data_IF_634630470428
#
_entry.id   IF_634630470428
#
_cell.length_a   1.000
_cell.length_b   1.000
_cell.length_c   1.000
_cell.angle_alpha   90.00
_cell.angle_beta   90.00
_cell.angle_gamma   90.00
#
_symmetry.space_group_name_H-M   'P 1'
#
loop_
_entity.id
_entity.type
_entity.pdbx_description
1 polymer ?
#
# COMPACT_ATOMS: atom_id res chain seq x y z
N UNK A 1 14.55 -40.72 -4.42
CA UNK A 1 14.20 -39.52 -4.41
C UNK A 1 14.23 -38.34 -5.48
N UNK A 2 13.65 -37.98 -6.62
CA UNK A 2 14.15 -36.53 -6.47
C UNK A 2 13.60 -35.52 -6.59
N UNK A 3 14.34 -34.48 -5.94
CA UNK A 3 13.74 -33.65 -5.36
C UNK A 3 13.91 -32.16 -6.18
N UNK A 4 12.77 -31.20 -6.30
CA UNK A 4 12.96 -29.51 -6.79
C UNK A 4 13.16 -28.83 -5.45
N UNK A 5 14.21 -28.43 -5.32
CA UNK A 5 14.44 -27.36 -4.36
C UNK A 5 14.53 -25.94 -5.25
N UNK A 6 13.58 -24.71 -4.16
CA UNK A 6 14.03 -23.35 -5.36
C UNK A 6 14.12 -22.39 -3.36
N UNK A 7 14.98 -22.16 -3.79
CA UNK A 7 15.50 -21.39 -2.67
C UNK A 7 16.00 -19.65 -2.90
N UNK A 8 15.34 -18.73 -2.06
CA UNK A 8 15.50 -16.97 -2.10
C UNK A 8 14.08 -16.66 -3.19
N UNK A 9 13.07 -17.45 -2.84
CA UNK A 9 11.75 -17.02 -3.40
C UNK A 9 11.30 -15.69 -2.47
N UNK A 10 10.98 -14.75 -3.33
CA UNK A 10 10.77 -13.56 -2.72
C UNK A 10 8.83 -13.11 -3.51
N UNK A 11 8.13 -12.77 -2.85
CA UNK A 11 6.88 -12.01 -3.04
C UNK A 11 6.34 -10.85 -2.16
N UNK A 12 5.82 -10.18 -2.14
CA UNK A 12 4.92 -9.35 -1.74
C UNK A 12 4.46 -9.49 -0.04
N UNK A 13 4.18 -8.88 0.75
CA UNK A 13 3.58 -9.57 1.98
C UNK A 13 2.58 -10.07 1.99
N UNK A 14 1.56 -10.75 2.58
CA UNK A 14 0.61 -11.57 2.19
C UNK A 14 -0.13 -11.48 0.92
N UNK A 15 0.83 -11.69 -0.02
CA UNK A 15 -0.27 -12.25 -1.32
C UNK A 15 0.16 -13.80 -1.66
N UNK A 16 -0.77 -14.21 -2.57
CA UNK A 16 -0.69 -15.33 -3.01
C UNK A 16 -0.34 -15.88 -4.35
N UNK A 17 0.51 -16.03 -4.84
CA UNK A 17 0.94 -16.29 -5.75
C UNK A 17 1.15 -17.74 -6.72
N UNK A 18 1.46 -17.99 -7.77
CA UNK A 18 1.77 -19.23 -9.02
C UNK A 18 3.74 -19.04 -9.08
N UNK A 19 4.21 -19.95 -8.41
CA UNK A 19 5.21 -20.34 -8.92
C UNK A 19 5.58 -21.29 -9.73
N UNK A 20 6.13 -20.93 -11.05
CA UNK A 20 6.49 -22.36 -11.95
C UNK A 20 7.67 -22.69 -12.47
N UNK A 21 8.21 -23.67 -12.21
CA UNK A 21 9.54 -24.15 -12.66
C UNK A 21 9.57 -25.02 -13.81
N UNK A 22 10.56 -24.75 -14.94
CA UNK A 22 10.38 -25.35 -15.85
C UNK A 22 11.94 -26.74 -15.79
N UNK A 23 11.77 -27.57 -15.67
CA UNK A 23 12.62 -28.71 -15.36
C UNK A 23 13.61 -29.01 -16.65
N UNK A 24 14.48 -29.01 -16.46
CA UNK A 24 15.91 -29.54 -18.15
C UNK A 24 15.60 -30.74 -18.78
N UNK A 25 15.18 -31.38 -17.97
CA UNK A 25 14.50 -33.11 -18.69
C UNK A 25 13.26 -32.96 -18.17
N UNK A 26 12.92 -33.94 -19.20
CA UNK A 26 11.58 -34.75 -18.68
C UNK A 26 11.81 -35.86 -17.63
N UNK A 27 11.57 -35.08 -15.98
CA UNK A 27 11.58 -36.22 -15.08
C UNK A 27 10.73 -35.91 -14.01
N UNK A 28 9.93 -37.18 -13.61
CA UNK A 28 8.97 -36.94 -12.40
C UNK A 28 9.82 -36.32 -11.13
N UNK A 29 9.17 -35.35 -10.84
CA UNK A 29 9.79 -34.79 -9.43
C UNK A 29 8.79 -35.65 -8.33
N UNK A 30 9.30 -35.92 -7.26
CA UNK A 30 9.14 -36.95 -6.32
C UNK A 30 8.34 -35.97 -4.76
N UNK A 31 9.68 -34.59 -4.84
CA UNK A 31 9.14 -33.67 -3.96
C UNK A 31 9.51 -32.43 -4.27
N UNK A 32 8.93 -31.30 -3.57
CA UNK A 32 9.06 -29.74 -3.74
C UNK A 32 9.51 -28.95 -2.57
N UNK A 33 10.30 -28.37 -2.28
CA UNK A 33 10.27 -27.18 -1.54
C UNK A 33 10.51 -25.73 -1.62
N UNK A 34 10.15 -25.08 -0.81
CA UNK A 34 10.36 -23.66 -1.62
C UNK A 34 10.69 -22.53 -0.19
N UNK A 35 11.80 -22.25 -0.78
CA UNK A 35 12.53 -21.76 0.95
C UNK A 35 12.53 -22.28 2.29
N UNK A 36 12.43 -23.99 1.80
CA UNK A 36 13.19 -24.79 2.86
C UNK A 36 12.05 -25.25 3.38
N UNK A 37 10.42 -25.17 2.83
CA UNK A 37 9.38 -25.66 3.60
C UNK A 37 8.63 -26.44 2.42
N UNK A 38 8.64 -27.44 2.76
CA UNK A 38 7.80 -28.66 1.49
C UNK A 38 6.25 -28.07 1.39
N UNK A 39 6.54 -28.12 0.27
CA UNK A 39 5.39 -27.65 -0.85
C UNK A 39 4.56 -28.88 -1.49
N UNK A 40 3.06 -28.61 -1.76
CA UNK A 40 2.29 -29.27 -2.57
C UNK A 40 2.65 -28.69 -3.58
N UNK A 41 2.74 -29.68 -4.76
CA UNK A 41 2.64 -29.18 -6.36
C UNK A 41 2.44 -29.88 -7.55
N UNK A 42 1.88 -29.01 -8.73
CA UNK A 42 1.47 -30.00 -10.19
C UNK A 42 2.91 -30.08 -10.48
N UNK A 43 2.76 -30.89 -11.51
CA UNK A 43 3.87 -31.49 -12.36
C UNK A 43 2.87 -31.59 -14.21
N UNK A 44 2.92 -30.83 -15.19
CA UNK A 44 2.88 -31.39 -16.70
C UNK A 44 4.26 -31.38 -17.13
N UNK A 45 4.17 -32.60 -17.61
CA UNK A 45 5.28 -32.58 -17.95
C UNK A 45 6.48 -32.37 -17.62
N UNK A 46 7.25 -31.38 -18.43
CA UNK A 46 8.41 -30.63 -17.46
C UNK A 46 8.22 -29.55 -16.62
N UNK A 47 7.21 -28.74 -16.42
CA UNK A 47 6.40 -28.02 -16.06
C UNK A 47 6.01 -28.02 -14.66
N UNK A 48 6.56 -27.71 -13.74
CA UNK A 48 5.62 -27.72 -12.05
C UNK A 48 5.61 -26.43 -11.54
N UNK A 49 4.35 -26.92 -11.16
CA UNK A 49 3.46 -25.57 -10.24
C UNK A 49 3.67 -25.39 -9.26
N UNK A 50 3.51 -24.26 -7.98
CA UNK A 50 3.94 -24.31 -6.85
C UNK A 50 3.01 -23.22 -6.12
N UNK A 51 1.78 -23.61 -5.77
CA UNK A 51 1.15 -22.54 -5.06
C UNK A 51 1.54 -22.07 -3.57
N UNK A 52 2.01 -20.62 -3.80
CA UNK A 52 2.54 -19.97 -2.31
C UNK A 52 1.73 -18.86 -1.89
N UNK A 53 2.04 -18.96 -0.38
CA UNK A 53 1.32 -17.86 0.03
C UNK A 53 2.75 -17.10 1.43
N UNK A 54 2.59 -15.70 0.79
CA UNK A 54 3.95 -15.37 1.33
C UNK A 54 3.08 -14.87 2.88
N UNK A 55 4.12 -14.77 3.69
CA UNK A 55 3.25 -14.20 4.92
C UNK A 55 3.03 -12.64 5.43
N UNK A 56 2.60 -12.89 6.38
CA UNK A 56 2.09 -11.42 6.65
C UNK A 56 0.91 -10.42 6.18
N UNK A 57 0.63 -9.13 6.41
CA UNK A 57 -0.49 -8.36 5.86
C UNK A 57 0.04 -7.92 4.29
N UNK A 58 -0.56 -7.66 3.31
CA UNK A 58 -0.75 -7.39 2.49
C UNK A 58 -0.61 -5.57 2.68
N UNK A 59 0.56 -4.89 2.05
CA UNK A 59 0.29 -3.04 1.93
C UNK A 59 0.99 -3.09 0.97
N UNK A 60 0.53 -2.81 -0.53
CA UNK A 60 1.57 -2.38 -1.42
C UNK A 60 2.01 -0.44 -1.62
N UNK A 61 2.80 -0.55 -2.43
CA UNK A 61 2.56 0.27 -2.93
C UNK A 61 1.91 1.40 -3.14
N UNK A 62 1.10 2.60 -3.40
CA UNK A 62 -0.39 3.04 -3.03
C UNK A 62 -1.19 2.55 -2.70
N UNK A 63 -1.11 1.64 -1.59
CA UNK A 63 -2.54 0.53 -0.98
C UNK A 63 -3.89 1.76 -0.76
N UNK A 64 -4.74 1.18 -1.56
CA UNK A 64 -6.00 2.24 -1.71
C UNK A 64 -6.87 1.54 -0.67
N UNK A 65 -7.06 2.73 0.03
CA UNK A 65 -8.61 2.44 1.42
C UNK A 65 -9.57 2.01 0.43
N UNK A 66 -10.18 0.95 0.37
CA UNK A 66 -11.83 0.61 -0.09
C UNK A 66 -12.77 1.07 0.83
N UNK A 67 -13.80 1.87 0.15
CA UNK A 67 -14.43 3.22 0.59
C UNK A 67 -16.02 1.95 -0.13
N UNK A 68 -16.43 2.59 0.84
CA UNK A 68 -18.07 2.21 0.37
C UNK A 68 -19.30 3.16 0.86
N UNK A 69 -20.53 3.42 -0.06
CA UNK A 69 -21.38 4.13 0.48
C UNK A 69 -22.12 4.15 1.30
N UNK A 70 -22.08 4.89 2.43
CA UNK A 70 -22.02 5.02 3.76
C UNK A 70 -23.59 6.52 3.81
N UNK A 71 -23.97 6.81 5.23
CA UNK A 71 -25.24 7.61 4.72
C UNK A 71 -25.10 8.93 4.86
N UNK A 72 -25.74 9.46 4.25
CA UNK A 72 -26.08 10.84 3.52
C UNK A 72 -24.78 11.80 2.30
N UNK A 73 -24.69 10.61 2.06
CA UNK A 73 -23.72 10.54 0.56
C UNK A 73 -22.36 10.54 0.86
N UNK A 74 -21.68 10.01 2.07
CA UNK A 74 -20.13 9.95 3.15
C UNK A 74 -19.87 8.74 2.34
N UNK A 75 -19.09 8.05 2.70
CA UNK A 75 -18.21 7.76 2.27
C UNK A 75 -17.14 6.92 3.23
N UNK A 76 -17.54 4.91 3.66
CA UNK A 76 -16.50 4.67 4.73
C UNK A 76 -15.53 3.66 4.44
N UNK A 77 -14.48 3.85 4.87
CA UNK A 77 -14.00 2.90 4.71
C UNK A 77 -12.89 2.33 6.13
N UNK A 78 -12.29 1.65 6.25
CA UNK A 78 -11.57 1.36 7.42
C UNK A 78 -9.61 0.36 6.82
N UNK A 79 -9.04 -0.08 7.55
CA UNK A 79 -7.29 0.07 6.91
C UNK A 79 -6.63 -0.32 8.01
N UNK A 80 -5.50 -1.12 7.84
CA UNK A 80 -4.75 -1.19 9.45
C UNK A 80 -3.44 -1.16 8.64
N UNK A 81 -2.78 -0.07 9.15
CA UNK A 81 -1.16 0.52 8.85
C UNK A 81 -0.43 -1.00 9.27
N UNK A 82 0.14 -1.80 8.87
CA UNK A 82 1.17 -2.76 9.32
C UNK A 82 2.20 -1.63 9.70
N UNK A 83 2.69 -2.31 11.16
CA UNK A 83 3.90 -2.01 12.14
C UNK A 83 5.30 -1.63 10.91
N UNK A 84 5.56 -2.40 9.97
CA UNK A 84 6.45 -2.47 9.45
C UNK A 84 6.48 -1.23 8.34
N UNK A 85 5.43 -0.60 7.89
CA UNK A 85 5.38 0.76 6.75
C UNK A 85 5.95 1.54 7.73
N UNK A 86 5.84 2.06 9.36
CA UNK A 86 6.38 2.86 10.03
C UNK A 86 8.09 2.73 10.01
N UNK A 87 8.00 1.33 10.52
CA UNK A 87 9.46 1.02 10.58
C UNK A 87 10.28 1.20 8.92
N UNK A 88 9.87 1.35 7.87
CA UNK A 88 10.37 1.66 6.43
C UNK A 88 10.60 3.22 6.50
N UNK A 89 9.55 3.81 7.13
CA UNK A 89 10.16 5.37 7.37
C UNK A 89 10.54 5.67 8.00
N UNK A 90 10.99 5.25 8.88
CA UNK A 90 11.85 5.79 10.18
C UNK A 90 13.09 5.28 10.00
N UNK A 91 13.21 4.55 9.24
CA UNK A 91 14.42 3.41 8.23
C UNK A 91 14.88 4.61 7.17
N UNK A 92 14.02 5.01 6.10
CA UNK A 92 14.69 6.41 5.58
C UNK A 92 14.65 7.48 6.19
N UNK A 93 14.24 8.01 7.14
CA UNK A 93 14.63 8.97 7.79
C UNK A 93 15.88 9.07 8.26
N UNK A 94 16.82 7.92 8.73
CA UNK A 94 17.77 7.51 9.56
C UNK A 94 18.83 7.69 8.01
N UNK A 95 18.35 7.06 7.30
CA UNK A 95 19.16 7.09 5.97
C UNK A 95 19.68 8.55 5.52
N UNK A 96 18.53 9.11 5.39
CA UNK A 96 18.53 10.71 5.29
C UNK A 96 18.13 11.79 5.62
N UNK A 97 18.85 11.80 6.89
CA UNK A 97 18.84 13.05 8.37
C UNK A 97 18.98 14.10 7.74
N UNK A 98 17.65 14.76 6.65
CA UNK A 98 17.57 16.12 6.06
C UNK A 98 17.20 16.74 7.11
N UNK A 99 17.61 17.97 7.74
CA UNK A 99 16.71 19.11 8.59
C UNK A 99 15.62 19.62 8.05
N UNK A 100 14.61 19.08 8.00
CA UNK A 100 13.42 19.18 7.15
C UNK A 100 12.81 20.51 8.01
N UNK A 101 12.66 21.67 7.35
CA UNK A 101 12.26 23.08 7.90
C UNK A 101 10.37 23.01 7.87
N UNK A 102 9.56 23.89 8.78
CA UNK A 102 7.88 23.93 8.82
C UNK A 102 7.86 23.79 7.11
N UNK A 103 8.46 24.90 6.52
CA UNK A 103 8.21 25.23 4.96
C UNK A 103 7.93 23.62 3.85
N UNK A 104 9.20 22.80 4.26
CA UNK A 104 9.07 21.75 3.41
C UNK A 104 8.10 21.04 3.66
N UNK A 105 7.53 20.83 4.94
CA UNK A 105 6.52 20.01 5.68
C UNK A 105 4.99 20.46 5.32
N UNK A 106 4.66 21.73 4.47
CA UNK A 106 4.02 22.21 3.81
C UNK A 106 4.24 21.97 2.24
N UNK A 107 5.12 21.06 1.91
CA UNK A 107 5.12 21.07 0.03
C UNK A 107 4.51 19.28 0.44
N UNK A 108 3.70 19.21 -0.12
CA UNK A 108 3.17 17.74 -0.29
C UNK A 108 4.04 16.23 -0.07
N UNK A 109 4.91 16.27 -1.13
CA UNK A 109 5.47 14.62 -0.99
C UNK A 109 7.12 15.38 -0.68
N UNK A 110 7.76 16.25 -0.17
CA UNK A 110 9.32 16.92 0.14
C UNK A 110 9.77 16.04 0.88
N UNK A 111 8.71 15.70 2.11
CA UNK A 111 9.60 14.97 3.20
C UNK A 111 8.76 13.21 3.26
N UNK A 112 9.90 12.56 2.67
CA UNK A 112 10.15 11.22 2.00
C UNK A 112 9.72 10.24 3.15
N UNK A 113 9.65 10.39 4.76
CA UNK A 113 9.69 9.90 5.62
C UNK A 113 7.65 10.11 6.19
N UNK A 114 7.22 10.81 5.74
CA UNK A 114 6.20 11.14 6.67
C UNK A 114 5.21 10.23 5.28
N UNK A 115 3.85 9.69 6.16
CA UNK A 115 3.21 8.33 5.67
C UNK A 115 1.46 9.25 5.35
N UNK A 116 1.09 9.59 4.06
CA UNK A 116 0.74 10.31 3.99
C UNK A 116 -0.72 9.43 3.03
N UNK A 117 -1.95 10.02 3.64
CA UNK A 117 -3.09 9.38 2.87
C UNK A 117 -3.64 10.36 1.93
N UNK A 118 -3.53 10.48 0.39
CA UNK A 118 -4.32 11.19 -0.57
C UNK A 118 -5.36 10.68 -0.85
N UNK A 119 -6.19 11.88 -0.89
CA UNK A 119 -7.77 12.07 -1.83
C UNK A 119 -7.69 12.42 -3.16
N UNK A 120 -7.46 11.13 -4.25
CA UNK A 120 -7.64 11.31 -5.48
C UNK A 120 -8.86 11.74 -6.01
N UNK A 121 -8.78 12.98 -6.53
CA UNK A 121 -10.38 13.50 -7.45
C UNK A 121 -9.35 13.66 -9.08
N UNK A 122 -10.41 13.35 -10.12
CA UNK A 122 -9.58 14.13 -11.40
C UNK A 122 -10.35 15.88 -11.29
N UNK A 123 -9.85 16.11 -11.89
CA UNK A 123 -9.81 17.46 -12.12
C UNK A 123 -10.37 18.52 -10.89
N UNK A 124 -9.61 18.46 -10.13
CA UNK A 124 -10.01 18.83 -8.56
C UNK A 124 -9.78 20.16 -8.77
N UNK A 125 -10.61 21.24 -7.64
CA UNK A 125 -11.02 22.25 -7.50
C UNK A 125 -10.22 22.87 -6.35
N UNK A 126 -8.91 23.65 -6.58
CA UNK A 126 -8.56 24.36 -5.07
C UNK A 126 -9.53 24.53 -4.06
N UNK A 127 -10.76 25.08 -4.35
CA UNK A 127 -12.18 25.51 -4.08
C UNK A 127 -13.06 24.63 -3.12
N UNK A 128 -12.86 22.86 -3.47
CA UNK A 128 -13.35 21.86 -3.35
C UNK A 128 -13.12 22.03 -1.54
N UNK A 129 -13.88 21.27 -0.51
CA UNK A 129 -13.76 21.52 0.94
C UNK A 129 -14.42 20.13 1.55
N UNK A 130 -13.48 19.28 1.02
CA UNK A 130 -13.93 17.53 1.68
C UNK A 130 -13.93 17.78 3.10
N UNK A 131 -14.37 16.51 3.86
CA UNK A 131 -14.19 16.59 4.96
C UNK A 131 -13.90 15.11 5.47
N UNK A 132 -12.74 14.94 6.11
CA UNK A 132 -12.29 13.59 6.81
C UNK A 132 -12.55 13.34 8.27
N UNK A 133 -13.11 12.27 8.59
CA UNK A 133 -12.35 12.10 9.96
C UNK A 133 -11.70 10.27 10.35
N UNK A 134 -11.08 10.04 11.56
CA UNK A 134 -10.71 8.82 11.40
C UNK A 134 -10.68 8.67 13.14
N UNK A 135 -11.65 7.63 12.79
CA UNK A 135 -11.68 7.19 14.64
C UNK A 135 -12.70 7.91 15.18
N UNK A 136 -13.47 8.42 14.48
CA UNK A 136 -14.66 9.69 14.65
C UNK A 136 -14.60 10.94 15.14
N UNK A 137 -12.93 11.36 14.80
CA UNK A 137 -12.42 12.67 15.00
C UNK A 137 -11.76 13.50 13.80
N UNK A 138 -12.00 14.49 13.88
CA UNK A 138 -11.63 15.26 12.96
C UNK A 138 -10.45 15.07 11.86
N UNK A 139 -10.12 15.14 10.94
CA UNK A 139 -8.87 14.50 10.50
C UNK A 139 -8.77 15.80 9.12
N UNK A 140 -7.74 16.64 9.11
CA UNK A 140 -7.38 17.65 8.46
C UNK A 140 -7.03 16.90 7.18
N UNK A 141 -7.72 17.79 6.05
CA UNK A 141 -6.94 17.83 4.99
C UNK A 141 -6.84 18.64 4.64
N UNK A 142 -5.13 18.75 3.81
CA UNK A 142 -4.13 19.64 3.19
C UNK A 142 -4.65 19.66 2.00
N UNK A 143 -4.41 20.46 0.95
CA UNK A 143 -4.59 21.12 -0.64
C UNK A 143 -3.08 20.32 -0.75
N UNK A 144 -2.85 19.46 -1.67
CA UNK A 144 -1.44 19.20 -2.36
C UNK A 144 -1.41 19.67 -3.98
N UNK A 145 -0.12 20.34 -4.07
CA UNK A 145 0.14 21.02 -5.09
C UNK A 145 1.04 20.18 -5.69
N UNK A 146 1.47 19.94 -7.14
CA UNK A 146 2.58 19.48 -7.81
C UNK A 146 3.62 20.27 -7.87
N UNK A 147 3.50 21.60 -7.53
CA UNK A 147 4.21 22.25 -7.52
C UNK A 147 4.38 23.12 -6.08
N UNK A 148 5.71 23.43 -5.81
CA UNK A 148 6.04 24.53 -4.69
C UNK A 148 4.92 26.26 -4.42
N UNK A 149 4.69 26.22 -5.58
CA UNK A 149 3.79 27.70 -5.61
C UNK A 149 2.18 27.09 -6.00
N UNK A 150 1.22 27.37 -4.95
CA UNK A 150 -0.03 27.20 -5.34
C UNK A 150 -0.68 27.94 -6.07
N UNK A 151 -1.46 27.12 -6.76
CA UNK A 151 -1.90 28.08 -8.40
C UNK A 151 -3.14 26.36 -8.59
N UNK A 152 -3.88 26.77 -9.21
CA UNK A 152 -5.32 26.04 -9.47
C UNK A 152 -5.12 24.85 -10.42
N UNK A 153 -4.15 25.41 -11.48
CA UNK A 153 -3.53 24.27 -12.44
C UNK A 153 -2.43 22.92 -11.72
N UNK A 154 -1.92 23.72 -10.48
CA UNK A 154 -0.86 22.77 -9.72
C UNK A 154 -1.75 21.94 -9.02
N UNK A 155 -2.98 22.31 -8.69
CA UNK A 155 -4.00 21.06 -7.70
C UNK A 155 -3.80 20.25 -8.70
N UNK A 156 -4.22 19.23 -7.36
CA UNK A 156 -3.77 17.45 -7.67
C UNK A 156 -4.44 16.86 -6.89
N UNK A 157 -4.85 17.27 -5.60
CA UNK A 157 -5.77 16.60 -4.66
C UNK A 157 -5.82 17.03 -2.87
N UNK A 158 -6.09 16.19 -2.15
CA UNK A 158 -6.69 16.74 -0.70
C UNK A 158 -5.24 15.60 0.03
N UNK A 159 -4.63 15.43 0.98
CA UNK A 159 -3.78 14.56 1.89
C UNK A 159 -4.16 14.86 3.13
N UNK A 160 -3.98 13.77 3.73
CA UNK A 160 -3.52 14.11 5.29
C UNK A 160 -2.11 13.22 5.76
N UNK A 161 -2.31 13.62 6.86
CA UNK A 161 -0.52 12.88 7.49
C UNK A 161 -0.97 12.18 8.76
N UNK A 162 -0.45 10.91 8.36
CA UNK A 162 -0.31 10.05 9.26
C UNK A 162 0.70 9.40 10.09
N UNK A 163 1.50 9.95 9.84
CA UNK A 163 2.69 9.70 10.03
C UNK A 163 2.84 9.45 11.76
N UNK A 164 2.23 9.55 13.27
CA UNK A 164 1.89 9.57 14.08
C UNK A 164 0.43 8.66 14.03
N UNK A 165 0.24 7.79 13.45
CA UNK A 165 -0.84 6.67 13.41
C UNK A 165 -0.63 5.59 14.21
N UNK A 166 -1.68 4.77 14.99
CA UNK A 166 -0.95 3.96 15.29
C UNK A 166 -0.98 2.15 14.88
N UNK A 167 -0.95 1.72 14.95
CA UNK A 167 -0.06 0.54 13.68
C UNK A 167 -0.83 -0.57 14.55
N UNK A 168 -0.87 -1.65 13.88
CA UNK A 168 -1.20 -2.55 13.77
C UNK A 168 -2.90 -2.85 14.09
N UNK A 169 -3.70 -1.48 14.25
CA UNK A 169 -5.08 -1.74 14.53
C UNK A 169 -5.72 -1.23 13.94
N UNK A 170 -7.05 -1.65 13.82
CA UNK A 170 -8.06 -0.92 12.79
C UNK A 170 -8.21 0.40 13.43
N UNK A 171 -8.18 1.21 11.93
CA UNK A 171 -8.52 2.30 11.92
C UNK A 171 -9.81 2.71 10.91
N UNK A 172 -10.89 4.12 10.93
CA UNK A 172 -11.61 3.87 10.24
C UNK A 172 -11.57 5.55 10.36
N UNK A 173 -12.10 5.45 8.35
CA UNK A 173 -12.29 6.87 8.12
C UNK A 173 -13.60 7.04 7.35
N UNK A 174 -14.09 7.95 7.70
CA UNK A 174 -15.66 8.61 6.46
C UNK A 174 -14.99 9.89 6.10
N UNK A 175 -15.30 9.76 4.57
CA UNK A 175 -14.63 11.26 4.40
C UNK A 175 -16.07 11.63 3.18
N UNK A 176 -16.77 12.74 3.28
CA UNK A 176 -17.46 13.37 2.73
C UNK A 176 -17.02 14.93 1.54
N UNK A 177 -17.29 13.93 0.22
CA UNK A 177 -16.74 15.20 -0.55
C UNK A 177 -17.81 16.10 -0.85
N UNK A 178 -17.58 16.95 -1.84
CA UNK A 178 -18.07 17.95 -2.26
C UNK A 178 -19.26 17.06 -3.66
N UNK A 179 -20.03 17.73 -3.98
CA UNK A 179 -21.11 17.42 -5.63
C UNK A 179 -19.71 16.99 -6.39
N UNK A 180 -19.57 16.08 -6.93
CA UNK A 180 -18.65 15.37 -7.78
C UNK A 180 -19.64 14.64 -9.01
N UNK A 181 -19.38 14.87 -10.32
CA UNK A 181 -19.34 14.36 -11.39
C UNK A 181 -19.39 12.66 -11.50
N UNK A 182 -19.86 11.80 -12.04
CA UNK A 182 -19.52 10.72 -11.92
C UNK A 182 -18.33 9.83 -12.73
N UNK A 183 -17.43 9.20 -12.09
CA UNK A 183 -15.80 8.98 -12.50
C UNK A 183 -14.97 10.12 -11.90
N UNK A 184 -15.60 11.12 -10.92
CA UNK A 184 -14.45 12.29 -10.28
C UNK A 184 -13.74 11.78 -9.79
N UNK A 185 -14.27 10.82 -8.50
CA UNK A 185 -13.45 10.57 -7.32
C UNK A 185 -12.67 9.18 -8.17
N UNK A 186 -11.74 9.02 -7.68
CA UNK A 186 -10.78 8.20 -8.28
C UNK A 186 -10.33 7.57 -7.00
N UNK A 187 -10.49 7.38 -5.71
CA UNK A 187 -10.11 6.88 -4.70
C UNK A 187 -9.24 7.80 -3.22
N UNK A 188 -8.66 6.94 -2.34
CA UNK A 188 -8.23 7.26 -0.88
C UNK A 188 -6.87 6.15 -1.26
N UNK A 189 -6.18 6.75 -1.26
CA UNK A 189 -4.80 5.80 -1.11
C UNK A 189 -3.35 6.47 -0.20
N UNK A 190 -2.81 5.63 0.18
CA UNK A 190 -1.20 5.81 0.96
C UNK A 190 -0.22 5.95 0.28
N UNK A 191 0.79 7.25 0.35
CA UNK A 191 1.96 7.47 0.04
C UNK A 191 2.73 7.32 0.49
N UNK A 192 4.10 8.08 -0.68
CA UNK A 192 5.17 7.58 0.44
C UNK A 192 5.94 5.79 0.97
N UNK A 193 4.79 4.89 1.22
CA UNK A 193 4.91 3.44 1.42
C UNK A 193 5.69 2.96 0.01
N UNK A 194 6.61 2.24 -0.22
CA UNK A 194 6.90 0.76 -0.95
C UNK A 194 6.16 -0.35 -0.38
N UNK A 195 6.23 -1.01 -1.46
CA UNK A 195 6.31 -2.64 -1.48
C UNK A 195 6.98 -3.65 -0.90
N UNK A 196 6.61 -4.08 0.20
CA UNK A 196 8.17 -4.92 0.68
C UNK A 196 8.00 -6.57 0.05
N UNK A 197 8.78 -6.93 0.11
CA UNK A 197 9.20 -8.43 -0.59
C UNK A 197 9.36 -9.35 1.52
N UNK A 198 9.10 -10.70 0.86
CA UNK A 198 9.25 -11.75 2.34
C UNK A 198 9.90 -13.04 1.47
N UNK A 199 10.93 -13.61 2.10
CA UNK A 199 10.60 -14.78 1.77
C UNK A 199 10.16 -15.84 2.66
N UNK A 200 9.27 -15.13 3.84
CA UNK A 200 9.09 -16.17 4.87
C UNK A 200 6.91 -16.49 4.37
N UNK A 201 7.00 -17.61 4.36
CA UNK A 201 5.65 -18.41 3.90
C UNK A 201 4.92 -18.32 5.30
N UNK A 202 3.28 -18.05 4.90
CA UNK A 202 2.23 -18.56 5.86
C UNK A 202 2.03 -19.94 5.79
N UNK A 203 2.20 -19.83 7.54
CA UNK A 203 1.65 -21.13 8.12
C UNK A 203 1.00 -22.58 7.07
#
# INVERSE_FOLDING_TARGET
DKALDVEHVTGAFGTQEEIGVLLPNDVRVDKATLNGKAMGFAQKGRYVTLQVQFAGKRFAHSEQVKLETAENRSLSGSFVVPGRMLQQLAARKKKWPIPWTREDYDTTWLVPERLLLFVQIAEPKDTMEPLMTLDGQPLQLTKAYSSVRVHQASFVGFYADLTNIQAEVKHEIRLKLPPLTPGQFQGVFFDNVETEDTQELAP
#
